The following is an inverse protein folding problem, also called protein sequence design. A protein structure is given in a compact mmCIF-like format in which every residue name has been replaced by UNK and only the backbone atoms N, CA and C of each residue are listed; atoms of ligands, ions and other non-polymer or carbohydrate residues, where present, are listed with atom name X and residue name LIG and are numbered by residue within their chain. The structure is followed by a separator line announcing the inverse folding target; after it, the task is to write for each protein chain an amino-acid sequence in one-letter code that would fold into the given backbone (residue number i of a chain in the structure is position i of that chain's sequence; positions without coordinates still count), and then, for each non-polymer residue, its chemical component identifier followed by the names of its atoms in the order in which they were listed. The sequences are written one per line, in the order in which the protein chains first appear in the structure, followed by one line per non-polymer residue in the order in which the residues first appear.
data_IF_312156916134
#
_entry.id   IF_312156916134
#
_cell.length_a   1.000
_cell.length_b   1.000
_cell.length_c   1.000
_cell.angle_alpha   90.00
_cell.angle_beta   90.00
_cell.angle_gamma   90.00
#
_symmetry.space_group_name_H-M   'P 1'
#
loop_
_entity.id
_entity.type
_entity.pdbx_description
1 polymer ?
#
# COMPACT_ATOMS: atom_id res chain seq x y z
N UNK A 1 -1.28 4.99 1.54
CA UNK A 1 -2.06 3.77 2.55
C UNK A 1 -1.51 4.31 3.62
N UNK A 2 -1.78 4.25 4.90
CA UNK A 2 -1.22 4.57 6.25
C UNK A 2 -1.53 3.02 6.69
N UNK A 3 -0.62 2.33 7.79
CA UNK A 3 -0.94 1.19 8.52
C UNK A 3 -0.06 1.54 9.74
N UNK A 4 -0.61 1.01 11.34
CA UNK A 4 -0.13 1.15 12.16
C UNK A 4 1.03 0.01 12.24
N UNK A 5 1.17 -1.15 11.46
CA UNK A 5 2.20 -1.84 11.68
C UNK A 5 2.88 -2.53 10.64
N UNK A 6 3.99 -2.96 10.71
CA UNK A 6 4.61 -3.55 9.21
C UNK A 6 3.56 -5.18 8.80
N UNK A 7 3.31 -6.13 9.51
CA UNK A 7 2.35 -7.00 9.76
C UNK A 7 1.08 -6.04 9.21
N UNK A 8 0.41 -5.41 9.40
CA UNK A 8 -1.30 -5.27 8.26
C UNK A 8 -0.52 -4.95 7.34
N UNK A 9 0.30 -4.18 6.82
CA UNK A 9 1.47 -4.35 5.68
C UNK A 9 0.95 -5.75 4.71
N UNK A 10 1.93 -6.42 5.51
CA UNK A 10 1.97 -7.59 5.00
C UNK A 10 0.80 -8.58 4.69
N UNK A 11 -0.29 -8.62 5.49
CA UNK A 11 -1.47 -9.21 5.84
C UNK A 11 -2.22 -8.75 4.58
N UNK A 12 -2.30 -6.88 4.34
CA UNK A 12 -3.28 -6.30 3.28
C UNK A 12 -2.08 -6.72 1.45
N UNK A 13 -1.11 -6.66 1.74
CA UNK A 13 -0.59 -7.51 0.29
C UNK A 13 -0.34 -8.47 0.46
N UNK A 14 -0.93 -9.81 1.14
CA UNK A 14 -1.67 -10.96 0.88
C UNK A 14 -3.25 -11.14 0.58
N UNK A 15 -3.58 -9.97 0.78
CA UNK A 15 -4.99 -10.05 0.87
C UNK A 15 -5.60 -10.55 -0.98
N UNK A 16 -6.04 -11.79 -1.02
CA UNK A 16 -6.46 -11.99 -2.17
C UNK A 16 -7.06 -11.02 -3.15
N UNK A 17 -8.46 -10.46 -2.77
CA UNK A 17 -8.63 -9.48 -3.99
C UNK A 17 -7.65 -8.46 -4.25
N UNK A 18 -6.67 -7.90 -3.03
CA UNK A 18 -5.47 -6.55 -3.81
C UNK A 18 -4.65 -7.54 -4.57
N UNK A 19 -4.45 -8.93 -4.36
CA UNK A 19 -3.54 -9.44 -4.84
C UNK A 19 -4.18 -9.57 -6.77
N UNK A 20 -5.53 -10.02 -6.46
CA UNK A 20 -6.35 -9.97 -8.30
C UNK A 20 -6.07 -8.11 -8.71
N UNK A 21 -6.26 -7.09 -7.90
CA UNK A 21 -5.83 -6.21 -9.07
C UNK A 21 -4.68 -5.71 -8.83
N UNK A 22 -3.83 -6.08 -8.34
CA UNK A 22 -2.48 -5.66 -8.32
C UNK A 22 -1.96 -6.75 -9.58
N UNK A 23 -2.39 -7.78 -10.22
CA UNK A 23 -2.13 -8.60 -11.49
C UNK A 23 -2.80 -7.80 -12.29
N UNK A 24 -4.19 -7.32 -12.41
CA UNK A 24 -4.77 -6.77 -13.29
C UNK A 24 -4.07 -5.30 -13.50
N UNK A 25 -3.33 -4.30 -12.41
CA UNK A 25 -2.88 -3.36 -12.55
C UNK A 25 -1.32 -3.39 -13.66
N UNK A 26 -0.66 -4.53 -12.98
CA UNK A 26 0.64 -5.05 -13.84
C UNK A 26 0.53 -5.40 -15.21
N UNK A 27 -0.62 -6.08 -15.63
CA UNK A 27 -1.32 -6.73 -16.92
C UNK A 27 -1.74 -5.43 -18.04
N UNK A 28 -2.41 -4.39 -17.53
CA UNK A 28 -3.33 -4.05 -18.25
C UNK A 28 -3.35 -1.93 -17.96
N UNK A 29 -2.32 -1.74 -17.44
CA UNK A 29 -2.50 -0.36 -16.80
C UNK A 29 -1.36 0.10 -16.68
N UNK A 30 -0.15 -0.38 -16.32
CA UNK A 30 1.19 0.06 -15.82
C UNK A 30 2.42 -0.20 -16.76
N UNK A 31 3.58 0.30 -17.46
CA UNK A 31 4.51 0.00 -17.84
C UNK A 31 5.44 -0.28 -16.98
N UNK A 32 5.21 0.44 -15.94
CA UNK A 32 6.27 0.70 -14.54
C UNK A 32 5.80 1.12 -13.85
N UNK A 33 5.90 0.47 -12.51
CA UNK A 33 5.85 1.18 -11.29
C UNK A 33 7.24 0.80 -10.29
N UNK A 34 7.06 1.50 -9.10
CA UNK A 34 7.58 1.85 -7.57
C UNK A 34 6.60 1.38 -6.33
N UNK A 35 6.10 0.58 -5.73
CA UNK A 35 6.01 0.57 -4.36
C UNK A 35 6.86 0.79 -3.11
N UNK A 36 7.14 1.56 -1.87
CA UNK A 36 8.08 1.76 -0.72
C UNK A 36 7.32 2.10 -0.08
N UNK A 37 7.45 1.25 1.04
CA UNK A 37 7.36 1.10 2.20
C UNK A 37 8.06 1.74 3.40
N UNK A 38 7.39 3.19 3.79
CA UNK A 38 8.72 4.24 4.45
C UNK A 38 7.27 4.18 6.20
N UNK A 39 8.52 4.58 6.91
CA UNK A 39 8.22 4.57 8.77
C UNK A 39 8.19 6.61 8.61
N UNK A 40 6.63 6.80 8.97
CA UNK A 40 6.61 8.34 9.69
C UNK A 40 7.10 8.60 10.58
N UNK A 41 7.84 8.99 10.77
CA UNK A 41 8.78 9.33 11.86
C UNK A 41 8.04 10.93 12.77
N UNK A 42 7.39 11.67 12.15
CA UNK A 42 6.24 12.36 12.71
C UNK A 42 5.24 13.03 11.64
N UNK A 43 4.04 13.04 12.34
CA UNK A 43 2.97 13.45 11.39
C UNK A 43 2.41 14.70 12.23
N UNK A 44 1.80 15.50 11.56
CA UNK A 44 1.22 16.66 12.43
C UNK A 44 -0.62 16.84 11.64
N UNK A 45 -1.64 16.86 12.72
CA UNK A 45 -2.82 17.08 12.27
C UNK A 45 -3.24 18.06 13.09
N UNK A 46 -4.33 19.06 12.41
CA UNK A 46 -4.77 20.21 12.78
C UNK A 46 -6.40 19.87 12.73
N UNK A 47 -7.32 20.16 13.37
CA UNK A 47 -8.87 20.12 13.43
C UNK A 47 -9.02 21.24 14.39
N UNK A 48 -10.54 22.46 13.66
CA UNK A 48 -10.91 23.06 14.07
C UNK A 48 -11.49 22.76 15.57
#
# INVERSE_FOLDING_TARGET
SYFETLESIKTWRENPEHMKVQELGKSHFYSWYEIKVVKVERGYEWSL
#
